data_IF_319507457672
#
_entry.id   IF_319507457672
#
_cell.length_a   1.000
_cell.length_b   1.000
_cell.length_c   1.000
_cell.angle_alpha   90.00
_cell.angle_beta   90.00
_cell.angle_gamma   90.00
#
_symmetry.space_group_name_H-M   'P 1'
#
loop_
_entity.id
_entity.type
_entity.pdbx_description
1 polymer ?
#
# COMPACT_ATOMS: atom_id res chain seq x y z
N UNK A 1 14.04 -3.65 -16.65
CA UNK A 1 13.69 -2.30 -15.03
C UNK A 1 12.11 -2.47 -15.20
N UNK A 2 11.25 -2.43 -14.05
CA UNK A 2 9.77 -2.04 -14.22
C UNK A 2 9.78 -0.59 -14.05
N UNK A 3 9.24 0.22 -14.64
CA UNK A 3 9.02 1.80 -14.65
C UNK A 3 7.85 2.18 -13.01
N UNK A 4 8.57 2.83 -12.17
CA UNK A 4 7.92 2.95 -10.62
C UNK A 4 7.44 4.50 -10.75
N UNK A 5 6.07 4.31 -10.72
CA UNK A 5 4.72 5.17 -11.25
C UNK A 5 4.78 6.10 -10.08
N UNK A 6 4.71 5.75 -8.72
CA UNK A 6 4.53 6.26 -7.45
C UNK A 6 4.87 5.16 -6.12
N UNK A 7 5.31 6.34 -5.77
CA UNK A 7 5.60 6.01 -4.07
C UNK A 7 4.85 6.23 -2.78
N UNK A 8 4.72 5.64 -1.80
CA UNK A 8 3.30 5.43 -1.12
C UNK A 8 3.95 5.25 0.46
N UNK A 9 3.90 6.21 1.52
CA UNK A 9 3.96 6.29 2.79
C UNK A 9 2.89 5.33 3.34
N UNK A 10 3.05 4.45 3.99
CA UNK A 10 1.88 3.47 5.24
C UNK A 10 2.47 4.31 6.61
N UNK A 11 1.63 4.65 7.14
CA UNK A 11 1.50 5.20 8.27
C UNK A 11 0.06 4.47 9.03
N UNK A 12 0.82 3.67 10.21
CA UNK A 12 -0.05 3.11 11.17
C UNK A 12 -0.21 4.94 12.36
N UNK A 13 -1.32 4.19 12.88
CA UNK A 13 -1.73 5.61 14.24
C UNK A 13 -0.87 5.66 15.28
N UNK A 14 0.50 4.84 15.48
CA UNK A 14 1.39 4.68 16.14
C UNK A 14 2.54 5.65 16.37
N UNK A 15 2.78 5.83 14.47
CA UNK A 15 4.15 6.04 14.05
C UNK A 15 5.18 5.29 14.13
N UNK A 16 4.44 4.10 14.34
CA UNK A 16 5.63 3.03 14.34
C UNK A 16 6.47 2.10 13.46
N UNK A 17 5.63 2.76 11.96
CA UNK A 17 6.06 1.66 10.64
C UNK A 17 5.66 2.37 9.36
N UNK A 18 6.63 3.09 9.61
CA UNK A 18 7.15 4.26 8.23
C UNK A 18 7.24 2.70 6.89
N UNK A 19 6.71 2.41 6.71
CA UNK A 19 6.85 0.87 4.99
C UNK A 19 6.56 2.01 4.18
N UNK A 20 7.02 1.72 3.22
CA UNK A 20 6.79 2.27 1.72
C UNK A 20 6.20 1.18 0.82
N UNK A 21 5.42 1.69 -0.35
CA UNK A 21 4.91 0.97 -1.16
C UNK A 21 5.19 1.47 -2.70
N UNK A 22 6.10 0.97 -3.35
CA UNK A 22 6.44 1.42 -4.69
C UNK A 22 6.25 0.22 -5.81
N UNK A 23 4.96 1.43 -6.55
CA UNK A 23 4.59 0.97 -7.41
C UNK A 23 4.90 0.56 -8.76
N UNK A 24 4.52 -0.34 -9.46
CA UNK A 24 4.91 0.10 -11.18
C UNK A 24 3.88 0.19 -11.85
N UNK A 25 3.99 0.56 -13.19
CA UNK A 25 2.69 1.01 -14.14
C UNK A 25 1.92 -0.14 -14.53
N UNK A 26 2.66 -1.56 -14.44
CA UNK A 26 1.79 -2.61 -14.42
C UNK A 26 0.50 -2.85 -13.45
N UNK A 27 0.86 -2.34 -12.39
CA UNK A 27 0.08 -1.94 -11.34
C UNK A 27 0.55 -3.14 -10.12
N UNK A 28 1.72 -3.73 -10.19
CA UNK A 28 2.41 -4.34 -9.66
C UNK A 28 2.64 -3.38 -8.43
N UNK A 29 3.18 -4.14 -7.18
CA UNK A 29 4.05 -3.19 -6.47
C UNK A 29 4.91 -3.84 -5.28
N UNK A 30 6.25 -3.34 -5.28
CA UNK A 30 7.17 -3.89 -3.97
C UNK A 30 6.50 -3.29 -2.39
N UNK A 31 5.87 -3.71 -1.44
CA UNK A 31 5.71 -3.31 -0.53
C UNK A 31 7.14 -3.26 0.87
N UNK A 32 7.60 -2.87 0.82
CA UNK A 32 9.28 -2.76 2.08
C UNK A 32 8.76 -1.87 3.46
N UNK A 33 9.00 -3.54 4.61
CA UNK A 33 9.23 -3.42 5.51
C UNK A 33 10.55 -2.22 6.47
N UNK A 34 9.97 -1.60 7.80
CA UNK A 34 11.24 -1.25 7.84
C UNK A 34 13.02 -2.48 8.38
N UNK A 35 12.17 -3.65 8.40
CA UNK A 35 13.30 -4.55 9.06
C UNK A 35 13.94 -5.06 7.24
N UNK A 36 13.29 -4.27 6.58
CA UNK A 36 14.38 -4.90 5.22
C UNK A 36 13.41 -6.12 4.37
N UNK A 37 12.37 -6.41 4.97
CA UNK A 37 11.76 -7.50 4.33
C UNK A 37 10.74 -6.68 3.47
N UNK A 38 10.83 -7.98 1.87
CA UNK A 38 9.57 -6.91 1.27
C UNK A 38 8.64 -7.98 0.95
N UNK A 39 7.47 -7.57 0.21
CA UNK A 39 6.23 -8.36 -0.14
C UNK A 39 5.73 -7.99 -1.61
N UNK A 40 5.08 -8.46 -1.51
CA UNK A 40 4.82 -8.31 -3.69
C UNK A 40 3.30 -8.48 -3.85
N UNK A 41 2.82 -7.69 -4.65
CA UNK A 41 1.57 -7.94 -5.08
C UNK A 41 1.34 -6.77 -5.96
N UNK A 42 -0.51 -7.02 -6.32
CA UNK A 42 -0.97 -6.07 -7.35
C UNK A 42 -1.93 -5.43 -6.61
N UNK A 43 -2.11 -4.37 -7.05
CA UNK A 43 -2.99 -2.84 -7.24
C UNK A 43 -4.47 -3.11 -7.81
N UNK A 44 -5.42 -2.85 -7.92
CA UNK A 44 -6.75 -2.66 -8.84
C UNK A 44 -7.20 -1.22 -7.82
N UNK A 45 -7.88 -0.37 -8.96
CA UNK A 45 -8.79 0.65 -8.43
C UNK A 45 -10.25 0.51 -8.88
N UNK A 46 -11.33 0.08 -8.22
CA UNK A 46 -12.50 0.24 -8.12
C UNK A 46 -13.19 1.35 -7.39
N UNK A 47 -13.15 2.04 -8.31
CA UNK A 47 -14.02 3.51 -7.61
C UNK A 47 -15.44 3.98 -6.79
N UNK A 48 -15.25 3.96 -5.37
CA UNK A 48 -13.85 4.94 -5.04
C UNK A 48 -12.46 4.37 -4.37
N UNK A 49 -12.45 2.78 -4.49
CA UNK A 49 -11.49 1.60 -3.82
C UNK A 49 -10.64 1.26 -4.57
N UNK A 50 -9.16 1.60 -3.18
CA UNK A 50 -7.85 1.56 -4.41
C UNK A 50 -8.26 -0.09 -2.98
N UNK A 51 -7.96 -1.48 -3.96
CA UNK A 51 -7.47 -2.16 -3.48
C UNK A 51 -6.12 -3.07 -3.79
N UNK A 52 -5.48 -3.89 -2.49
CA UNK A 52 -3.89 -3.71 -3.01
C UNK A 52 -4.13 -5.52 -2.30
N UNK A 53 -3.84 -6.19 -3.29
CA UNK A 53 -3.80 -7.57 -3.07
C UNK A 53 -1.96 -7.94 -2.72
N UNK A 54 -1.73 -8.53 -1.38
CA UNK A 54 -0.39 -8.49 -0.85
C UNK A 54 -0.36 -10.24 -0.94
N UNK A 55 0.73 -10.98 -1.54
CA UNK A 55 1.31 -12.20 -1.41
C UNK A 55 2.43 -12.21 -0.26
N UNK A 56 2.16 -13.08 0.93
CA UNK A 56 3.20 -13.80 1.41
C UNK A 56 3.20 -14.46 2.38
N UNK A 57 4.14 -15.24 3.56
CA UNK A 57 4.16 -16.10 4.07
C UNK A 57 3.07 -16.79 5.03
N UNK A 58 2.44 -17.03 4.58
CA UNK A 58 1.03 -17.64 5.07
C UNK A 58 -0.27 -17.73 4.47
N UNK A 59 -0.61 -16.86 3.32
CA UNK A 59 -0.99 -16.35 2.73
C UNK A 59 -1.30 -15.01 1.96
N UNK A 60 -2.25 -14.90 0.79
CA UNK A 60 -3.20 -13.74 0.36
C UNK A 60 -3.65 -12.83 1.28
N UNK A 61 -3.50 -11.78 1.29
CA UNK A 61 -4.24 -10.66 1.81
C UNK A 61 -4.83 -9.55 1.50
N UNK A 62 -5.96 -9.24 1.48
CA UNK A 62 -6.35 -8.04 1.01
C UNK A 62 -6.37 -6.46 1.75
N UNK A 63 -5.86 -5.58 1.65
CA UNK A 63 -6.26 -3.95 2.27
C UNK A 63 -6.85 -2.91 1.45
N UNK A 64 -8.05 -2.56 2.03
CA UNK A 64 -9.01 -2.12 1.22
C UNK A 64 -9.06 -0.26 1.64
N UNK A 65 -8.71 0.34 0.20
CA UNK A 65 -8.57 1.85 0.85
C UNK A 65 -9.10 2.63 -0.15
N UNK A 66 -10.01 3.71 0.72
CA UNK A 66 -10.70 4.95 0.07
C UNK A 66 -10.48 5.93 0.55
N UNK A 67 -10.45 7.54 -0.78
CA UNK A 67 -9.74 8.34 -0.72
C UNK A 67 -10.72 9.44 0.06
N UNK A 68 -9.99 9.68 0.97
CA UNK A 68 -10.72 10.83 2.24
C UNK A 68 -9.84 11.89 2.81
N UNK A 69 -10.29 12.93 2.86
CA UNK A 69 -9.28 14.04 3.69
C UNK A 69 -8.12 14.38 2.96
N UNK A 70 -8.07 13.97 1.45
CA UNK A 70 -7.01 14.14 0.75
C UNK A 70 -6.19 13.16 0.61
N UNK A 71 -6.38 11.62 1.71
CA UNK A 71 -5.09 10.74 1.65
C UNK A 71 -6.08 9.27 2.04
N UNK A 72 -5.50 8.08 1.51
CA UNK A 72 -5.83 6.99 1.53
C UNK A 72 -6.19 6.61 3.20
N UNK A 73 -7.64 5.93 3.22
CA UNK A 73 -7.45 5.22 4.40
C UNK A 73 -7.92 4.16 4.40
N UNK A 74 -7.19 3.28 5.14
CA UNK A 74 -7.85 1.93 5.25
C UNK A 74 -9.28 1.82 5.28
N UNK A 75 -9.98 0.91 4.84
CA UNK A 75 -11.35 0.31 5.55
C UNK A 75 -11.28 -1.06 6.57
N UNK A 76 -10.12 -1.58 6.81
CA UNK A 76 -10.58 -2.62 7.48
C UNK A 76 -9.43 -2.44 8.63
N UNK A 77 -8.52 -1.68 8.44
CA UNK A 77 -7.65 -0.79 9.97
C UNK A 77 -7.38 0.32 9.76
N UNK A 78 -8.41 1.01 10.08
CA UNK A 78 -8.56 2.32 10.50
C UNK A 78 -7.12 3.47 10.72
N UNK A 79 -6.58 2.90 11.63
CA UNK A 79 -5.35 3.16 11.78
C UNK A 79 -4.47 3.82 10.52
N UNK A 80 -4.91 2.47 9.68
CA UNK A 80 -3.65 3.11 8.37
C UNK A 80 -4.38 3.56 7.05
N UNK A 81 -3.31 4.44 6.77
CA UNK A 81 -3.09 5.50 5.69
C UNK A 81 -1.88 5.44 4.76
N UNK A 82 -2.38 5.82 3.52
CA UNK A 82 -1.54 5.96 2.59
C UNK A 82 -1.37 6.94 2.13
N UNK A 83 0.18 7.35 2.01
CA UNK A 83 0.30 9.01 1.79
C UNK A 83 1.61 9.10 0.63
N UNK A 84 0.65 9.87 -0.50
CA UNK A 84 1.60 9.82 -1.62
C UNK A 84 3.00 10.75 -1.63
N UNK A 85 4.22 9.89 -2.11
CA UNK A 85 5.60 10.56 -2.44
C UNK A 85 5.65 11.15 -3.68
N UNK A 86 5.72 12.47 -4.05
CA UNK A 86 6.38 13.13 -5.77
C UNK A 86 7.80 12.07 -5.50
#
# INVERSE_FOLDING_TARGET
MKKITGVYLIHDAYGLSDESLSLNEDGTFIWQYLNGQEKYGSWSFENPRLILKVDGHGGQFEDIYVFKDGNWVNELVKERTLTYLS
#
